data_IF_881834170670
#
_entry.id   IF_881834170670
#
_cell.length_a   1.000
_cell.length_b   1.000
_cell.length_c   1.000
_cell.angle_alpha   90.00
_cell.angle_beta   90.00
_cell.angle_gamma   90.00
#
_symmetry.space_group_name_H-M   'P 1'
#
loop_
_entity.id
_entity.type
_entity.pdbx_description
1 polymer ?
#
# COMPACT_ATOMS: atom_id res chain seq x y z
N UNK A 1 -57.66 3.33 26.65
CA UNK A 1 -57.54 4.71 26.21
C UNK A 1 -56.09 5.07 26.91
N UNK A 2 -54.77 4.74 26.23
CA UNK A 2 -53.91 5.55 26.47
C UNK A 2 -52.41 5.05 25.42
N UNK A 3 -52.81 6.01 24.15
CA UNK A 3 -51.56 6.10 22.80
C UNK A 3 -50.42 6.40 23.54
N UNK A 4 -49.60 5.46 23.23
CA UNK A 4 -48.35 5.49 23.95
C UNK A 4 -47.32 6.12 22.25
N UNK A 5 -47.34 7.23 21.80
CA UNK A 5 -46.70 7.92 20.58
C UNK A 5 -44.92 7.41 21.07
N UNK A 6 -44.71 6.45 19.89
CA UNK A 6 -43.08 6.30 20.09
C UNK A 6 -42.52 7.64 18.85
N UNK A 7 -41.53 7.92 19.57
CA UNK A 7 -40.96 9.41 18.37
C UNK A 7 -39.91 8.05 17.21
N UNK A 8 -40.19 8.71 16.05
CA UNK A 8 -39.53 8.05 14.93
C UNK A 8 -38.30 8.80 14.97
N UNK A 9 -37.10 7.98 15.34
CA UNK A 9 -35.69 8.35 15.09
C UNK A 9 -35.54 8.96 13.37
N UNK A 10 -35.23 10.41 13.36
CA UNK A 10 -35.00 10.65 12.23
C UNK A 10 -33.59 10.27 12.01
N UNK A 11 -33.68 8.87 10.32
CA UNK A 11 -32.07 9.28 10.30
C UNK A 11 -31.94 9.72 9.31
N UNK A 12 -31.30 10.91 9.60
CA UNK A 12 -30.81 11.71 9.20
C UNK A 12 -29.39 11.36 8.06
N UNK A 13 -29.61 11.31 6.58
CA UNK A 13 -28.83 12.05 5.59
C UNK A 13 -27.84 11.11 5.39
N UNK A 14 -27.27 9.64 4.90
CA UNK A 14 -26.43 9.03 4.05
C UNK A 14 -26.60 10.07 2.81
N UNK A 15 -25.70 10.93 2.84
CA UNK A 15 -24.91 11.56 1.26
C UNK A 15 -24.92 10.54 0.57
N UNK A 16 -25.87 9.94 -0.53
CA UNK A 16 -25.78 9.32 -1.29
C UNK A 16 -25.75 10.31 -2.56
N UNK A 17 -24.41 10.62 -3.01
CA UNK A 17 -24.21 11.51 -4.35
C UNK A 17 -24.93 11.34 -5.17
N UNK A 18 -25.84 12.50 -6.17
CA UNK A 18 -26.20 11.61 -7.35
C UNK A 18 -25.53 11.15 -8.32
N UNK A 19 -25.41 9.79 -8.87
CA UNK A 19 -24.67 9.25 -9.77
C UNK A 19 -24.77 10.38 -10.94
N UNK A 20 -25.42 11.23 -11.58
CA UNK A 20 -25.26 12.17 -12.50
C UNK A 20 -24.48 13.20 -12.71
N UNK A 21 -24.45 13.99 -11.24
CA UNK A 21 -23.32 14.41 -10.93
C UNK A 21 -21.90 13.86 -11.01
N UNK A 22 -21.25 13.61 -9.93
CA UNK A 22 -20.26 11.94 -9.69
C UNK A 22 -19.46 11.76 -11.59
N UNK A 23 -20.77 11.00 -12.74
CA UNK A 23 -20.50 11.17 -14.26
C UNK A 23 -20.05 12.45 -14.58
N UNK A 24 -21.07 13.43 -14.36
CA UNK A 24 -21.15 14.88 -15.19
C UNK A 24 -19.50 15.34 -14.73
N UNK A 25 -19.11 15.06 -13.11
CA UNK A 25 -17.94 15.40 -12.81
C UNK A 25 -16.55 14.81 -12.93
N UNK A 26 -16.71 13.82 -13.10
CA UNK A 26 -15.62 12.85 -14.14
C UNK A 26 -15.29 13.60 -15.38
N UNK A 27 -16.18 13.61 -16.03
CA UNK A 27 -16.08 14.22 -17.39
C UNK A 27 -15.56 15.37 -17.77
N UNK A 28 -15.55 16.37 -16.77
CA UNK A 28 -14.99 17.63 -16.74
C UNK A 28 -13.51 17.40 -16.36
N UNK A 29 -13.09 16.25 -15.39
CA UNK A 29 -12.13 16.55 -14.93
C UNK A 29 -10.69 15.70 -15.75
N UNK A 30 -11.67 14.90 -16.68
CA UNK A 30 -10.70 13.80 -17.63
C UNK A 30 -9.87 14.42 -19.05
N UNK A 31 -8.92 13.92 -19.23
CA UNK A 31 -8.19 15.12 -20.94
C UNK A 31 -9.33 14.77 -22.04
N UNK A 32 -9.46 15.42 -22.19
CA UNK A 32 -10.89 15.63 -23.45
C UNK A 32 -10.84 16.49 -24.63
N UNK A 33 -9.40 17.00 -24.64
CA UNK A 33 -8.95 17.34 -26.34
C UNK A 33 -7.54 16.82 -26.68
N UNK A 34 -7.63 16.66 -28.06
CA UNK A 34 -6.41 16.22 -28.37
C UNK A 34 -5.23 17.35 -28.70
N UNK A 35 -5.57 18.66 -28.48
CA UNK A 35 -4.60 19.79 -27.90
C UNK A 35 -4.09 19.98 -26.80
N UNK A 36 -4.57 19.75 -25.40
CA UNK A 36 -4.55 19.52 -24.15
C UNK A 36 -3.18 19.00 -24.10
N UNK A 37 -2.28 19.58 -23.35
CA UNK A 37 -1.13 19.48 -22.59
C UNK A 37 -1.33 17.81 -21.83
N UNK A 38 -1.27 16.21 -22.16
CA UNK A 38 -1.69 15.32 -21.35
C UNK A 38 -0.62 15.34 -20.00
N UNK A 39 -1.51 15.39 -18.80
CA UNK A 39 -1.31 14.89 -17.73
C UNK A 39 0.39 13.87 -17.39
N UNK A 40 0.92 14.14 -16.90
CA UNK A 40 2.31 13.20 -16.84
C UNK A 40 1.63 11.49 -15.65
N UNK A 41 2.82 10.65 -16.65
CA UNK A 41 2.47 9.38 -15.70
C UNK A 41 2.99 9.79 -14.67
N UNK A 42 1.93 8.98 -13.52
CA UNK A 42 2.39 8.85 -11.98
C UNK A 42 3.81 8.25 -11.65
N UNK A 43 4.80 8.76 -11.04
CA UNK A 43 5.78 8.26 -10.63
C UNK A 43 6.12 7.64 -9.28
N UNK A 44 4.54 7.76 -8.63
CA UNK A 44 4.37 6.26 -7.39
C UNK A 44 4.01 5.33 -8.33
N UNK A 45 3.85 5.23 -8.98
CA UNK A 45 3.08 3.56 -9.92
C UNK A 45 4.39 3.01 -10.40
N UNK A 46 4.66 1.65 -10.08
CA UNK A 46 5.79 0.83 -10.56
C UNK A 46 5.55 0.28 -12.01
N UNK A 47 6.11 0.07 -12.82
CA UNK A 47 6.05 -0.56 -13.96
C UNK A 47 6.89 -1.49 -13.94
N UNK A 48 6.07 -3.23 -13.98
CA UNK A 48 6.86 -4.12 -13.80
C UNK A 48 6.47 -5.02 -15.06
N UNK A 49 7.67 -4.89 -16.27
CA UNK A 49 7.57 -5.92 -17.59
C UNK A 49 7.10 -7.18 -16.71
N UNK A 50 6.11 -8.43 -17.04
CA UNK A 50 5.58 -9.39 -16.93
C UNK A 50 5.49 -10.27 -18.32
N UNK A 51 5.46 -11.61 -18.21
CA UNK A 51 5.04 -12.24 -19.04
C UNK A 51 3.80 -12.86 -18.69
N UNK A 52 2.79 -12.96 -19.87
CA UNK A 52 1.41 -13.59 -19.59
C UNK A 52 0.71 -14.35 -20.49
N UNK A 53 0.50 -15.92 -20.34
CA UNK A 53 -0.36 -16.44 -21.49
C UNK A 53 0.66 -16.12 -22.70
N UNK A 54 1.95 -15.81 -22.71
CA UNK A 54 3.20 -15.81 -23.68
C UNK A 54 2.98 -14.29 -24.34
N UNK A 55 2.38 -13.84 -23.92
CA UNK A 55 2.21 -11.93 -24.71
C UNK A 55 3.04 -11.23 -23.42
N UNK A 56 3.58 -10.13 -23.40
CA UNK A 56 4.75 -9.50 -22.76
C UNK A 56 3.93 -8.14 -22.86
N UNK A 57 3.51 -7.89 -21.29
CA UNK A 57 2.98 -6.88 -20.78
C UNK A 57 3.91 -6.18 -19.55
N UNK A 58 3.39 -4.81 -19.53
CA UNK A 58 3.44 -4.16 -18.36
C UNK A 58 2.77 -3.87 -17.40
N UNK A 59 3.03 -4.61 -16.22
CA UNK A 59 2.06 -4.14 -15.23
C UNK A 59 2.42 -3.46 -14.40
N UNK A 60 1.58 -2.65 -14.21
CA UNK A 60 1.33 -0.59 -12.87
C UNK A 60 1.17 -1.51 -11.47
N UNK A 61 2.23 -1.44 -10.45
CA UNK A 61 1.84 -1.73 -9.52
C UNK A 61 1.86 -0.51 -8.73
N UNK A 62 0.70 -0.40 -8.00
CA UNK A 62 0.32 1.18 -7.57
C UNK A 62 0.64 0.66 -5.32
N UNK A 63 1.77 1.09 -4.82
CA UNK A 63 1.96 0.66 -3.57
C UNK A 63 1.12 1.25 -2.65
N UNK A 64 0.36 2.61 -3.22
CA UNK A 64 -0.26 3.32 -2.60
C UNK A 64 -1.83 3.11 -2.83
N UNK A 65 -2.14 2.14 -3.36
CA UNK A 65 -3.48 1.98 -3.65
C UNK A 65 -4.65 2.32 -4.05
N UNK A 66 -4.05 3.27 -4.79
CA UNK A 66 -5.05 4.70 -5.90
C UNK A 66 -5.46 4.15 -7.15
N UNK A 67 -4.81 3.11 -8.12
CA UNK A 67 -5.48 2.57 -8.72
C UNK A 67 -6.66 1.77 -8.69
N UNK A 68 -8.01 1.28 -9.46
CA UNK A 68 -9.49 0.75 -9.33
C UNK A 68 -8.87 -0.62 -9.13
N UNK A 69 -8.04 -0.98 -9.70
CA UNK A 69 -7.59 -2.68 -9.60
C UNK A 69 -6.14 -3.01 -10.74
N UNK A 70 -6.34 -4.02 -10.61
CA UNK A 70 -4.81 -4.95 -11.21
C UNK A 70 -5.17 -4.12 -12.96
N UNK A 71 -3.98 -3.01 -13.32
CA UNK A 71 -3.95 -3.06 -14.98
C UNK A 71 -2.46 -4.01 -15.11
N UNK A 72 -2.68 -4.43 -16.34
CA UNK A 72 -1.31 -4.88 -17.10
C UNK A 72 -1.70 -4.48 -18.54
N UNK A 73 -0.96 -3.44 -19.24
CA UNK A 73 -0.81 -3.31 -20.62
C UNK A 73 -0.07 -4.02 -21.77
N UNK A 74 0.17 -3.93 -22.88
CA UNK A 74 0.61 -4.15 -24.18
C UNK A 74 1.98 -3.74 -23.53
N UNK A 75 3.12 -4.53 -23.91
CA UNK A 75 4.71 -3.89 -23.42
C UNK A 75 4.96 -2.38 -24.90
N UNK A 76 4.14 -2.84 -25.77
CA UNK A 76 4.35 -1.00 -27.17
C UNK A 76 3.66 -0.43 -26.03
N UNK A 77 3.24 -0.19 -24.77
CA UNK A 77 3.30 1.15 -24.00
C UNK A 77 4.50 1.70 -23.50
N UNK A 78 5.67 1.30 -23.26
CA UNK A 78 6.49 1.87 -23.20
C UNK A 78 7.42 3.04 -23.91
N UNK A 79 6.63 2.95 -25.26
CA UNK A 79 7.04 3.91 -26.29
C UNK A 79 6.49 5.08 -25.82
N UNK A 80 5.25 5.26 -25.37
CA UNK A 80 4.11 6.21 -24.99
C UNK A 80 4.88 6.67 -23.69
N UNK A 81 5.26 6.30 -22.78
CA UNK A 81 5.58 6.52 -21.31
C UNK A 81 6.16 7.94 -21.00
N UNK A 82 7.47 8.20 -21.72
CA UNK A 82 8.66 9.00 -21.89
C UNK A 82 7.61 10.29 -22.32
N UNK A 83 6.45 10.24 -23.45
CA UNK A 83 5.52 11.76 -23.61
C UNK A 83 5.03 12.27 -23.05
N UNK A 84 4.34 11.13 -21.72
CA UNK A 84 3.55 11.34 -20.96
C UNK A 84 4.07 12.20 -19.90
N UNK A 85 4.52 13.42 -20.28
CA UNK A 85 5.30 14.23 -19.11
C UNK A 85 5.04 15.34 -19.12
N UNK A 86 3.73 15.72 -19.54
CA UNK A 86 3.02 17.09 -19.46
C UNK A 86 3.34 17.92 -20.25
N UNK A 87 4.62 17.64 -21.47
CA UNK A 87 4.72 18.50 -22.34
C UNK A 87 4.44 18.23 -23.85
N UNK A 88 3.71 17.95 -23.79
CA UNK A 88 3.11 16.80 -25.22
C UNK A 88 1.67 16.58 -25.09
N UNK A 89 0.46 17.16 -25.98
CA UNK A 89 -0.82 17.14 -26.55
C UNK A 89 -0.54 15.62 -27.26
N UNK A 90 -2.25 14.84 -27.72
CA UNK A 90 -2.23 13.87 -28.58
C UNK A 90 -1.57 14.33 -30.07
N UNK A 91 -1.79 15.60 -30.35
CA UNK A 91 -1.62 16.06 -31.40
C UNK A 91 -0.12 15.91 -31.55
N UNK A 92 0.70 16.13 -30.57
CA UNK A 92 2.21 16.58 -30.58
C UNK A 92 2.80 15.21 -30.45
N UNK A 93 2.40 14.05 -30.03
CA UNK A 93 2.50 12.67 -29.95
C UNK A 93 2.41 12.27 -31.69
N UNK A 94 1.06 12.50 -32.09
CA UNK A 94 0.76 12.34 -33.47
C UNK A 94 1.71 12.48 -34.75
N UNK A 95 2.43 13.96 -34.37
CA UNK A 95 2.94 14.39 -35.30
C UNK A 95 4.08 13.96 -35.25
N UNK A 96 4.94 13.84 -33.93
CA UNK A 96 6.39 12.90 -33.75
C UNK A 96 6.35 11.70 -34.46
N UNK A 97 5.17 11.06 -33.97
CA UNK A 97 5.43 9.47 -34.35
C UNK A 97 5.19 9.67 -36.02
N UNK A 98 4.46 10.17 -36.36
CA UNK A 98 4.15 9.98 -37.98
C UNK A 98 5.94 10.42 -39.12
N UNK A 99 6.52 11.36 -38.04
CA UNK A 99 7.82 11.62 -38.46
C UNK A 99 8.89 10.20 -38.75
N UNK A 100 7.98 9.64 -37.49
CA UNK A 100 9.13 7.98 -37.45
C UNK A 100 8.72 7.06 -38.21
N UNK A 101 7.61 7.56 -39.51
CA UNK A 101 6.74 6.21 -39.95
C UNK A 101 5.59 5.90 -39.11
N UNK A 102 5.16 5.87 -38.15
CA UNK A 102 3.94 5.53 -37.91
C UNK A 102 2.90 6.36 -37.47
N UNK A 103 2.12 6.19 -38.41
CA UNK A 103 0.58 6.94 -38.67
C UNK A 103 -0.47 6.27 -37.77
N UNK A 104 -0.58 7.08 -36.41
CA UNK A 104 -1.46 7.20 -35.23
C UNK A 104 -2.71 7.70 -35.60
N UNK A 105 -4.05 7.50 -34.97
CA UNK A 105 -5.49 8.19 -35.57
C UNK A 105 -5.38 9.29 -34.25
N UNK A 106 -5.48 10.54 -34.16
CA UNK A 106 -5.64 11.32 -33.11
C UNK A 106 -6.66 10.98 -32.19
N UNK A 107 -7.92 10.44 -33.04
CA UNK A 107 -9.06 10.01 -31.97
C UNK A 107 -8.83 8.25 -31.60
N UNK A 108 -8.35 7.49 -31.81
CA UNK A 108 -8.13 6.57 -30.93
C UNK A 108 -7.04 6.78 -29.83
N UNK A 109 -5.66 7.50 -29.92
CA UNK A 109 -4.54 7.96 -28.92
C UNK A 109 -5.35 8.49 -28.05
N UNK A 110 -6.47 9.42 -28.06
CA UNK A 110 -6.94 10.26 -27.08
C UNK A 110 -8.29 9.29 -25.84
N UNK A 111 -8.56 8.42 -27.15
CA UNK A 111 -9.56 7.75 -26.27
C UNK A 111 -8.51 6.53 -25.53
N UNK A 112 -7.70 6.49 -25.91
CA UNK A 112 -6.42 5.12 -24.93
C UNK A 112 -5.95 6.12 -23.70
N UNK A 113 -5.59 7.45 -24.46
CA UNK A 113 -4.71 8.12 -23.30
C UNK A 113 -5.89 8.93 -22.30
N UNK A 114 -7.76 8.56 -22.21
CA UNK A 114 -8.53 8.38 -21.68
C UNK A 114 -8.70 7.48 -20.87
N UNK A 115 -8.23 6.35 -20.88
CA UNK A 115 -8.40 5.16 -20.52
C UNK A 115 -7.27 5.40 -18.96
N UNK A 116 -5.99 5.45 -19.61
CA UNK A 116 -5.49 5.63 -18.50
C UNK A 116 -5.21 6.92 -17.04
N UNK A 117 -6.40 7.83 -18.17
CA UNK A 117 -6.65 8.71 -16.67
C UNK A 117 -7.33 8.42 -16.16
N UNK A 118 -8.42 7.77 -16.80
CA UNK A 118 -9.80 7.31 -16.12
C UNK A 118 -9.38 5.89 -15.05
N UNK A 119 -8.17 5.49 -15.25
CA UNK A 119 -7.72 4.62 -15.14
C UNK A 119 -6.80 4.82 -13.48
N UNK A 120 -6.67 6.08 -13.83
CA UNK A 120 -5.78 6.68 -12.52
C UNK A 120 -4.43 6.51 -12.72
N UNK A 121 -3.66 6.52 -13.69
CA UNK A 121 -2.05 5.81 -14.01
C UNK A 121 -1.48 7.47 -14.16
N UNK A 122 -2.80 8.45 -14.48
CA UNK A 122 -2.36 9.93 -14.58
C UNK A 122 -1.66 10.83 -13.78
N UNK A 123 -1.22 11.46 -13.21
CA UNK A 123 -1.39 12.66 -12.39
C UNK A 123 -2.11 13.77 -12.94
N UNK A 124 -3.94 13.61 -13.24
CA UNK A 124 -4.67 14.63 -13.54
C UNK A 124 -5.48 15.14 -12.74
N UNK A 125 -6.22 15.81 -12.89
CA UNK A 125 -7.20 16.71 -11.93
C UNK A 125 -8.15 15.80 -11.83
N UNK A 126 -8.69 14.34 -12.28
CA UNK A 126 -9.88 13.55 -12.25
C UNK A 126 -8.93 12.78 -10.95
N UNK A 127 -7.70 12.17 -11.24
CA UNK A 127 -6.76 11.61 -10.41
C UNK A 127 -6.87 12.01 -8.86
N UNK A 128 -6.27 13.29 -9.07
CA UNK A 128 -5.66 14.42 -7.78
C UNK A 128 -7.92 13.97 -6.87
N UNK A 129 -9.03 14.69 -7.44
CA UNK A 129 -9.84 14.23 -6.94
C UNK A 129 -9.95 12.90 -6.58
N UNK A 130 -10.19 11.79 -7.35
CA UNK A 130 -9.84 10.16 -6.50
C UNK A 130 -9.29 10.13 -5.64
N UNK A 131 -8.02 10.92 -5.27
CA UNK A 131 -7.07 10.57 -4.09
C UNK A 131 -7.87 11.27 -3.23
N UNK A 132 -7.91 12.57 -3.19
CA UNK A 132 -8.66 12.99 -2.13
C UNK A 132 -9.39 12.67 -1.41
N UNK A 133 -10.94 12.24 -2.38
CA UNK A 133 -11.74 10.91 -1.70
C UNK A 133 -11.45 9.84 -1.17
N UNK A 134 -10.66 9.53 -1.61
CA UNK A 134 -9.85 8.00 -0.58
C UNK A 134 -9.36 8.49 0.87
N UNK A 135 -8.62 9.41 0.28
CA UNK A 135 -7.45 9.40 1.48
C UNK A 135 -8.99 10.62 2.92
N UNK A 136 -9.78 11.13 2.16
CA UNK A 136 -10.70 11.52 3.14
C UNK A 136 -11.78 10.56 4.03
N UNK A 137 -11.98 9.38 2.92
CA UNK A 137 -12.61 8.23 3.54
C UNK A 137 -12.21 7.99 4.40
N UNK A 138 -11.28 7.54 4.16
CA UNK A 138 -10.00 6.70 4.99
C UNK A 138 -9.81 7.24 6.70
N UNK A 139 -9.68 9.01 6.41
CA UNK A 139 -9.31 9.40 7.11
C UNK A 139 -10.77 9.63 8.45
N UNK A 140 -11.78 9.68 7.75
CA UNK A 140 -12.99 9.39 8.59
C UNK A 140 -13.53 8.42 9.28
N UNK A 141 -12.69 6.94 8.77
CA UNK A 141 -12.94 5.95 9.59
C UNK A 141 -12.87 5.56 10.34
N UNK A 142 -13.22 5.41 11.43
CA UNK A 142 -12.74 5.11 13.41
C UNK A 142 -12.13 3.53 13.17
N UNK A 143 -12.05 2.70 12.40
CA UNK A 143 -11.39 1.39 12.14
C UNK A 143 -10.30 1.39 11.10
N UNK A 144 -9.04 0.85 11.39
CA UNK A 144 -7.79 0.88 10.09
C UNK A 144 -7.90 -0.66 9.84
N UNK A 145 -8.36 -0.98 8.36
CA UNK A 145 -8.79 -2.27 7.79
C UNK A 145 -7.09 -2.93 7.94
N UNK A 146 -6.81 -4.11 8.00
CA UNK A 146 -5.62 -4.92 7.72
C UNK A 146 -5.37 -4.91 6.33
N UNK A 147 -4.69 -4.15 5.87
CA UNK A 147 -4.44 -3.49 4.36
C UNK A 147 -3.24 -5.02 3.82
N UNK A 148 -3.23 -6.03 4.58
CA UNK A 148 -1.88 -7.26 4.35
C UNK A 148 -2.70 -8.22 4.33
N UNK A 149 -4.07 -8.14 4.92
CA UNK A 149 -4.46 -9.51 4.86
C UNK A 149 -5.16 -9.94 3.90
N UNK A 150 -4.86 -11.24 3.38
CA UNK A 150 -5.03 -12.37 2.41
C UNK A 150 -3.85 -12.16 1.56
N UNK A 151 -2.87 -11.05 1.86
CA UNK A 151 -1.50 -10.85 0.61
C UNK A 151 -0.47 -11.27 1.40
N UNK A 152 0.00 -10.63 2.35
CA UNK A 152 1.12 -11.39 3.53
C UNK A 152 0.73 -12.38 4.35
N UNK A 153 -0.19 -12.28 4.56
CA UNK A 153 -1.15 -13.38 5.84
C UNK A 153 -2.61 -14.05 5.21
N UNK A 154 -2.94 -14.74 5.80
CA UNK A 154 -4.34 -15.57 5.57
C UNK A 154 -5.29 -14.25 6.22
N UNK A 155 -6.57 -13.77 5.44
CA UNK A 155 -7.03 -13.02 5.72
C UNK A 155 -8.49 -13.50 6.68
N UNK A 156 -8.63 -15.03 7.10
CA UNK A 156 -9.19 -15.43 7.85
C UNK A 156 -8.71 -15.63 9.14
N UNK A 157 -9.39 -15.11 10.33
CA UNK A 157 -8.58 -15.25 11.84
C UNK A 157 -8.29 -16.53 12.61
N UNK A 158 -9.06 -17.45 11.63
CA UNK A 158 -9.17 -19.16 12.09
C UNK A 158 -7.56 -19.54 11.76
N UNK A 159 -7.58 -19.43 10.13
CA UNK A 159 -6.40 -19.79 9.32
C UNK A 159 -5.12 -18.87 9.52
N UNK A 160 -5.09 -17.57 10.39
CA UNK A 160 -4.06 -17.13 10.66
C UNK A 160 -3.64 -17.91 11.88
N UNK A 161 -4.14 -17.93 12.89
CA UNK A 161 -4.27 -18.46 13.86
C UNK A 161 -3.52 -20.04 13.93
N UNK A 162 -3.73 -20.67 13.23
CA UNK A 162 -3.52 -22.20 12.77
C UNK A 162 -2.43 -22.20 12.11
N UNK A 163 -1.65 -21.17 11.83
CA UNK A 163 -0.71 -21.04 10.40
C UNK A 163 0.41 -20.53 11.80
N UNK A 164 0.25 -19.60 12.77
CA UNK A 164 1.04 -19.23 13.96
C UNK A 164 1.08 -20.13 14.74
N UNK A 165 0.12 -21.31 15.35
CA UNK A 165 -0.02 -22.22 15.86
C UNK A 165 1.43 -23.39 15.60
N UNK A 166 0.99 -23.60 14.68
CA UNK A 166 2.28 -24.12 13.45
C UNK A 166 3.67 -24.25 13.65
N UNK A 167 3.86 -22.72 13.82
CA UNK A 167 4.97 -22.50 13.54
C UNK A 167 5.40 -22.29 14.93
N UNK A 168 4.63 -22.01 15.81
CA UNK A 168 5.20 -22.10 17.36
C UNK A 168 5.46 -23.38 17.95
N UNK A 169 5.10 -24.49 17.20
CA UNK A 169 5.29 -25.65 17.95
C UNK A 169 6.09 -26.59 16.96
N UNK A 170 6.46 -26.24 15.65
CA UNK A 170 7.50 -26.73 14.77
C UNK A 170 8.68 -26.46 15.38
N UNK A 171 9.20 -24.88 15.57
CA UNK A 171 10.53 -24.34 15.54
C UNK A 171 10.85 -24.89 18.20
N UNK A 172 10.81 -26.01 17.95
CA UNK A 172 11.11 -26.63 19.10
C UNK A 172 12.36 -27.23 19.18
N UNK A 173 12.83 -27.34 17.63
CA UNK A 173 14.03 -28.06 16.53
C UNK A 173 14.71 -27.02 16.41
N UNK A 174 15.91 -26.59 16.81
CA UNK A 174 17.09 -25.63 16.66
C UNK A 174 17.18 -26.14 15.68
N UNK A 175 16.98 -26.34 14.37
CA UNK A 175 17.99 -26.94 12.96
C UNK A 175 18.61 -25.76 12.59
N UNK A 176 19.68 -24.98 12.96
CA UNK A 176 20.00 -23.39 12.04
C UNK A 176 20.58 -23.71 10.66
N UNK A 177 19.45 -24.18 9.67
CA UNK A 177 19.95 -24.15 8.43
C UNK A 177 18.56 -23.09 7.55
N UNK A 178 19.42 -22.00 7.61
CA UNK A 178 18.39 -20.92 6.48
C UNK A 178 18.58 -19.01 6.64
N UNK A 179 20.14 -19.47 7.19
CA UNK A 179 20.70 -17.93 6.40
C UNK A 179 21.88 -18.54 6.46
N UNK A 180 22.60 -18.56 4.92
CA UNK A 180 24.01 -18.44 4.80
C UNK A 180 24.65 -17.80 6.05
N UNK A 181 25.95 -18.14 6.29
CA UNK A 181 27.09 -17.12 7.14
C UNK A 181 27.10 -16.01 6.55
N UNK A 182 26.38 -14.83 6.73
CA UNK A 182 26.94 -13.78 5.91
C UNK A 182 28.03 -13.66 7.12
N UNK A 183 29.24 -13.00 6.21
CA UNK A 183 30.32 -12.32 6.09
C UNK A 183 29.85 -11.36 7.22
N UNK A 184 29.64 -11.12 8.32
CA UNK A 184 30.35 -9.90 9.55
C UNK A 184 30.24 -8.53 8.33
N UNK A 185 28.96 -8.27 8.15
CA UNK A 185 28.57 -6.83 7.84
C UNK A 185 29.10 -5.93 9.01
N UNK A 186 30.44 -5.35 9.34
CA UNK A 186 30.88 -4.62 9.90
C UNK A 186 30.34 -3.59 10.57
N UNK A 187 29.33 -3.80 11.72
CA UNK A 187 28.78 -3.44 12.52
C UNK A 187 27.60 -3.72 13.08
N UNK A 188 27.27 -4.93 12.96
CA UNK A 188 26.45 -5.55 13.57
C UNK A 188 26.80 -6.89 14.81
N UNK A 189 26.78 -6.66 16.13
CA UNK A 189 27.22 -7.27 17.41
C UNK A 189 26.34 -8.84 16.97
N UNK A 190 27.01 -9.86 17.04
CA UNK A 190 27.15 -11.25 16.36
C UNK A 190 26.15 -11.76 18.22
N UNK A 191 25.20 -12.55 17.97
CA UNK A 191 24.24 -12.90 18.92
C UNK A 191 24.82 -13.30 19.88
N UNK A 192 25.21 -12.71 21.16
CA UNK A 192 26.09 -12.88 22.32
C UNK A 192 27.30 -11.87 22.66
N UNK A 193 27.18 -10.88 21.64
CA UNK A 193 28.01 -9.71 21.75
C UNK A 193 28.00 -8.60 22.33
N UNK A 194 26.49 -8.49 23.34
CA UNK A 194 25.82 -7.58 24.27
C UNK A 194 26.94 -7.46 25.10
N UNK A 195 28.17 -7.48 25.41
CA UNK A 195 28.76 -6.90 26.79
C UNK A 195 27.77 -6.01 27.06
N UNK A 196 26.87 -5.79 28.24
CA UNK A 196 26.39 -5.71 29.06
C UNK A 196 25.40 -6.22 30.09
N UNK A 197 25.30 -7.56 29.80
CA UNK A 197 24.12 -8.67 30.22
C UNK A 197 25.17 -9.38 30.76
N UNK A 198 26.05 -9.55 31.79
CA UNK A 198 26.53 -11.17 32.97
C UNK A 198 25.00 -12.21 32.89
N UNK A 199 24.68 -13.25 32.67
CA UNK A 199 23.86 -14.29 32.78
C UNK A 199 23.68 -14.19 34.38
N UNK A 200 24.53 -13.71 34.75
CA UNK A 200 24.64 -13.54 36.58
C UNK A 200 23.55 -12.27 37.64
N UNK A 201 23.63 -11.67 36.53
CA UNK A 201 22.74 -10.76 36.93
C UNK A 201 20.98 -10.47 36.72
N UNK A 202 20.57 -12.20 36.18
CA UNK A 202 19.03 -12.40 35.96
C UNK A 202 19.07 -12.43 37.51
N UNK A 203 19.40 -12.35 38.75
CA UNK A 203 19.35 -13.01 39.98
C UNK A 203 18.29 -12.30 41.09
N UNK A 204 18.09 -10.72 40.85
CA UNK A 204 17.50 -9.96 41.15
C UNK A 204 16.90 -8.89 40.83
N UNK A 205 15.78 -9.26 39.57
CA UNK A 205 15.14 -8.47 39.02
C UNK A 205 13.91 -9.24 38.48
N UNK A 206 13.10 -9.12 38.97
CA UNK A 206 11.87 -9.45 37.91
C UNK A 206 11.42 -9.20 36.96
N UNK A 207 12.21 -9.90 35.92
CA UNK A 207 12.77 -9.08 34.54
C UNK A 207 12.00 -9.19 33.95
N UNK A 208 10.46 -8.46 34.00
CA UNK A 208 9.66 -8.13 33.19
C UNK A 208 9.73 -7.63 31.67
N UNK A 209 9.97 -8.75 29.92
CA UNK A 209 9.97 -7.84 29.36
C UNK A 209 9.28 -6.84 28.89
N UNK A 210 9.69 -5.46 28.32
CA UNK A 210 9.21 -4.34 28.50
C UNK A 210 9.38 -3.96 26.92
N UNK A 211 10.13 -4.75 25.84
CA UNK A 211 10.29 -3.95 24.09
C UNK A 211 10.28 -5.66 24.10
N UNK A 212 9.84 -5.50 22.27
CA UNK A 212 10.56 -6.55 21.78
C UNK A 212 10.88 -5.55 20.38
N UNK A 213 12.08 -6.22 19.18
CA UNK A 213 12.47 -5.92 18.38
C UNK A 213 11.96 -7.11 17.44
N UNK A 214 11.22 -7.23 15.96
CA UNK A 214 10.93 -7.85 15.21
C UNK A 214 11.23 -7.61 13.55
N UNK A 215 11.21 -8.05 12.71
CA UNK A 215 10.41 -7.46 11.25
C UNK A 215 9.10 -7.66 10.96
N UNK A 216 9.03 -6.46 10.13
CA UNK A 216 7.54 -6.12 9.55
C UNK A 216 7.81 -7.25 8.08
N UNK A 217 8.22 -8.18 7.64
CA UNK A 217 8.43 -8.51 6.81
C UNK A 217 6.89 -9.04 6.27
N UNK A 218 7.04 -10.03 5.28
CA UNK A 218 5.84 -10.93 4.86
C UNK A 218 5.87 -12.21 5.66
N UNK A 219 4.95 -12.20 6.64
CA UNK A 219 4.78 -13.81 7.21
C UNK A 219 5.18 -14.93 6.61
N UNK A 220 4.57 -15.01 5.16
CA UNK A 220 4.57 -16.13 4.55
C UNK A 220 6.37 -16.42 4.39
N UNK A 221 6.70 -15.98 4.35
CA UNK A 221 8.72 -16.28 3.98
C UNK A 221 9.46 -15.36 5.05
N UNK A 222 8.92 -14.93 6.36
CA UNK A 222 9.56 -14.29 7.36
C UNK A 222 9.61 -14.79 8.44
N UNK A 223 8.59 -15.83 8.99
CA UNK A 223 7.38 -16.85 9.98
C UNK A 223 8.48 -17.21 10.93
N UNK A 224 10.06 -17.87 10.32
CA UNK A 224 10.89 -17.95 11.23
C UNK A 224 11.60 -17.35 12.20
N UNK A 225 11.74 -16.09 11.60
CA UNK A 225 12.52 -14.95 12.24
C UNK A 225 11.39 -14.43 13.48
N UNK A 226 10.06 -14.11 13.19
CA UNK A 226 9.23 -13.88 13.98
C UNK A 226 8.79 -14.68 15.39
N UNK A 227 8.80 -16.37 15.26
CA UNK A 227 8.72 -17.13 16.57
C UNK A 227 9.90 -17.03 17.66
N UNK A 228 11.08 -17.16 17.28
CA UNK A 228 12.45 -16.71 18.36
C UNK A 228 11.77 -15.06 19.26
N UNK A 229 11.30 -14.46 18.39
CA UNK A 229 11.39 -13.07 18.95
C UNK A 229 9.80 -13.05 19.83
N UNK A 230 8.74 -13.73 19.21
CA UNK A 230 7.71 -13.80 19.68
C UNK A 230 7.49 -14.47 21.15
N UNK A 231 7.84 -15.56 21.08
CA UNK A 231 7.83 -16.62 22.35
C UNK A 231 7.91 -16.46 23.36
N UNK A 232 9.26 -15.28 23.99
CA UNK A 232 9.00 -14.60 25.43
C UNK A 232 7.78 -13.92 25.89
N UNK A 233 7.04 -14.13 24.92
CA UNK A 233 5.93 -12.93 25.39
C UNK A 233 4.86 -13.90 25.52
N UNK A 234 4.95 -15.44 25.70
CA UNK A 234 3.79 -15.57 25.04
C UNK A 234 2.33 -15.64 26.40
N UNK A 235 2.71 -15.71 27.34
CA UNK A 235 2.68 -15.68 28.96
C UNK A 235 2.30 -13.82 29.50
N UNK A 236 2.84 -12.56 28.20
CA UNK A 236 2.52 -11.90 28.82
C UNK A 236 0.98 -10.93 28.16
N UNK A 237 0.39 -10.30 29.49
CA UNK A 237 -1.10 -9.61 29.18
C UNK A 237 -0.62 -8.09 29.52
N UNK A 238 0.10 -7.54 28.68
CA UNK A 238 -0.01 -5.95 29.04
C UNK A 238 -1.58 -5.57 28.63
N UNK A 239 -2.02 -4.60 29.67
CA UNK A 239 -2.83 -3.79 29.53
C UNK A 239 -2.74 -2.78 28.34
N UNK A 240 -1.53 -2.14 27.84
CA UNK A 240 -1.42 -1.60 26.87
C UNK A 240 0.09 -1.53 25.73
N UNK A 241 -0.05 -2.09 24.76
CA UNK A 241 1.07 -2.00 23.28
C UNK A 241 1.13 -0.36 22.60
N UNK A 242 2.71 -0.50 22.73
CA UNK A 242 2.86 0.80 21.52
C UNK A 242 3.77 -0.43 20.83
N UNK A 243 2.98 0.29 19.14
CA UNK A 243 3.64 -0.25 18.12
C UNK A 243 4.12 1.36 17.70
N UNK A 244 5.58 0.70 17.37
CA UNK A 244 6.60 1.74 16.73
C UNK A 244 7.10 1.03 15.34
N UNK A 245 6.57 1.65 14.18
CA UNK A 245 7.16 1.23 12.84
C UNK A 245 7.19 2.35 11.86
N UNK A 246 8.16 1.84 11.08
CA UNK A 246 8.48 3.09 9.45
C UNK A 246 7.86 3.01 8.75
N UNK A 247 7.33 4.48 8.72
CA UNK A 247 6.43 4.42 7.00
C UNK A 247 7.34 4.72 5.89
N UNK A 248 6.87 3.76 5.02
CA UNK A 248 8.12 3.31 3.80
C UNK A 248 7.37 4.50 2.68
N UNK A 249 6.49 5.16 3.26
CA UNK A 249 5.92 6.35 2.25
C UNK A 249 5.49 7.56 2.44
N UNK A 250 5.91 8.24 4.00
CA UNK A 250 6.07 9.60 4.41
C UNK A 250 6.81 10.39 3.35
N UNK A 251 8.04 9.91 2.94
CA UNK A 251 9.40 10.53 1.75
C UNK A 251 7.77 11.50 0.70
N UNK A 252 6.83 10.64 0.07
CA UNK A 252 5.98 10.91 -0.26
C UNK A 252 5.15 12.63 -0.46
N UNK A 253 5.26 12.72 0.69
CA UNK A 253 4.49 13.47 1.58
C UNK A 253 5.40 14.80 2.61
N UNK A 254 6.78 14.79 1.74
CA UNK A 254 8.04 15.46 2.93
C UNK A 254 6.96 16.89 3.63
N UNK A 255 6.35 17.62 2.74
CA UNK A 255 6.10 19.16 3.24
C UNK A 255 4.87 18.72 4.14
N UNK A 256 4.32 17.54 4.12
CA UNK A 256 3.16 17.50 5.15
C UNK A 256 3.88 17.08 6.39
N UNK A 257 4.92 15.96 6.48
CA UNK A 257 5.61 15.41 7.72
C UNK A 257 6.50 16.02 8.30
N UNK A 258 7.59 17.50 7.63
CA UNK A 258 8.72 18.30 7.77
C UNK A 258 8.37 18.65 9.28
N UNK A 259 9.52 18.50 10.45
CA UNK A 259 9.15 18.45 11.61
C UNK A 259 8.48 17.93 12.50
N UNK A 260 8.25 16.93 12.29
CA UNK A 260 6.76 15.98 12.43
C UNK A 260 7.05 14.78 12.32
N UNK A 261 7.89 13.57 13.23
CA UNK A 261 8.65 12.76 12.65
C UNK A 261 7.85 11.13 13.10
N UNK A 262 6.39 11.41 13.63
CA UNK A 262 5.77 10.48 13.69
C UNK A 262 4.14 11.12 13.27
N UNK A 263 3.50 9.81 12.85
CA UNK A 263 2.17 9.39 12.70
C UNK A 263 1.37 9.04 13.37
N UNK A 264 0.64 9.19 14.11
CA UNK A 264 -0.41 8.77 15.13
C UNK A 264 -1.59 8.61 14.63
N UNK A 265 -2.29 7.02 15.14
CA UNK A 265 -3.57 6.97 14.50
C UNK A 265 -4.50 6.56 16.08
N UNK A 266 -5.74 6.81 15.93
CA UNK A 266 -6.07 7.03 17.32
C UNK A 266 -7.18 5.64 16.33
N UNK A 267 -7.47 5.12 15.35
CA UNK A 267 -8.13 4.43 15.02
C UNK A 267 -8.15 3.07 15.51
N UNK A 268 -8.74 2.53 15.90
CA UNK A 268 -9.28 0.97 15.98
C UNK A 268 -8.58 -0.03 14.87
N UNK A 269 -8.09 -1.21 15.39
CA UNK A 269 -7.82 -1.96 14.50
C UNK A 269 -8.65 -3.68 14.46
N UNK A 270 -9.39 -3.88 13.50
CA UNK A 270 -10.36 -5.25 13.28
C UNK A 270 -9.40 -6.27 12.33
#
# INVERSE_FOLDING_TARGET
MTNGTHPQENNGHRGSRDPGEDASRKQELLVSSVEMKLPPIRSDVEMIPVTHEGSELIYFHDPQGYLPGPIALDRQIAALVPMLNGQFSVRDICEDLKRYGSDVDEGHLLAFVRQLDEARLLLSPWFRHCKTEIEETFEKRDVRPAACAGSTYPSEAGEIREMLDAAFASNGRSDSHGFPESRNASGFPEPGQCEGFSKEQADGTNGFIKALYAPHIDLRVGLASYVPAFRPLADLRPRRLVLLATSHYAESYYPLYDGKPFIATRKDFE
#
